data_IF_454946443948
#
_entry.id   IF_454946443948
#
_cell.length_a   1.000
_cell.length_b   1.000
_cell.length_c   1.000
_cell.angle_alpha   90.00
_cell.angle_beta   90.00
_cell.angle_gamma   90.00
#
_symmetry.space_group_name_H-M   'P 1'
#
loop_
_entity.id
_entity.type
_entity.pdbx_description
1 polymer ?
#
# COMPACT_ATOMS: atom_id res chain seq x y z
N UNK A 1 4.82 5.60 28.18
CA UNK A 1 5.74 5.47 26.63
C UNK A 1 6.97 4.97 27.46
N UNK A 2 7.35 3.78 26.74
CA UNK A 2 8.14 2.97 26.87
C UNK A 2 9.36 3.65 26.05
N UNK A 3 10.37 4.07 26.45
CA UNK A 3 11.75 4.36 25.71
C UNK A 3 12.05 3.39 24.38
N UNK A 4 11.41 4.00 23.36
CA UNK A 4 11.75 2.99 22.01
C UNK A 4 13.20 3.41 21.87
N UNK A 5 13.78 1.92 21.35
CA UNK A 5 15.31 1.76 20.51
C UNK A 5 15.29 2.48 19.72
N UNK A 6 16.46 2.77 19.28
CA UNK A 6 17.26 3.94 18.27
C UNK A 6 17.95 2.42 17.95
N UNK A 7 17.88 2.46 15.90
CA UNK A 7 18.68 1.35 15.22
C UNK A 7 19.41 2.77 14.29
N UNK A 8 20.52 2.16 14.09
CA UNK A 8 21.26 2.66 13.20
C UNK A 8 21.92 2.10 12.26
N UNK A 9 22.38 2.30 11.00
CA UNK A 9 22.99 1.75 9.50
C UNK A 9 22.24 2.27 8.23
N UNK A 10 21.22 3.00 8.35
CA UNK A 10 20.28 3.30 6.99
C UNK A 10 20.61 4.66 6.48
N UNK A 11 20.39 5.37 5.77
CA UNK A 11 19.80 6.79 5.48
C UNK A 11 19.16 7.88 6.12
N UNK A 12 17.86 6.81 7.27
CA UNK A 12 17.06 7.75 8.16
C UNK A 12 17.27 7.28 9.47
N UNK A 13 16.30 7.51 10.41
CA UNK A 13 16.43 7.19 11.49
C UNK A 13 15.25 5.67 11.70
N UNK A 14 15.79 4.78 12.60
CA UNK A 14 14.97 3.77 13.04
C UNK A 14 14.71 3.86 14.22
N UNK A 15 13.25 3.62 14.91
CA UNK A 15 12.79 3.28 16.33
C UNK A 15 12.19 2.15 16.42
N UNK A 16 12.42 1.24 17.26
CA UNK A 16 11.33 0.07 17.43
C UNK A 16 10.70 -0.13 19.32
N UNK A 17 9.86 -0.62 19.21
CA UNK A 17 9.73 -1.25 20.84
C UNK A 17 10.73 -2.31 21.56
N UNK A 18 10.48 -2.46 22.44
CA UNK A 18 11.49 -3.61 23.50
C UNK A 18 11.55 -4.59 22.47
N UNK A 19 12.50 -5.43 22.11
CA UNK A 19 12.48 -6.69 21.53
C UNK A 19 12.47 -6.86 20.11
N UNK A 20 12.19 -5.75 19.46
CA UNK A 20 11.52 -5.41 18.16
C UNK A 20 12.67 -5.30 17.19
N UNK A 21 14.07 -5.21 17.50
CA UNK A 21 15.14 -5.17 16.67
C UNK A 21 15.47 -5.49 15.82
N UNK A 22 15.02 -6.95 15.43
CA UNK A 22 15.69 -7.94 14.45
C UNK A 22 14.93 -7.52 13.11
N UNK A 23 13.20 -7.06 13.93
CA UNK A 23 12.27 -7.03 13.03
C UNK A 23 12.16 -5.66 12.23
N UNK A 24 12.38 -4.84 13.09
CA UNK A 24 13.06 -3.33 12.86
C UNK A 24 14.05 -3.29 11.69
N UNK A 25 15.21 -3.75 11.68
CA UNK A 25 16.35 -4.01 11.02
C UNK A 25 15.84 -4.73 9.57
N UNK A 26 14.62 -5.63 10.08
CA UNK A 26 14.44 -6.24 8.65
C UNK A 26 13.83 -5.57 7.75
N UNK A 27 12.67 -4.60 8.04
CA UNK A 27 11.91 -3.25 7.94
C UNK A 27 12.89 -2.36 7.24
N UNK A 28 13.68 -1.65 8.21
CA UNK A 28 14.92 -0.61 7.05
C UNK A 28 15.59 -1.08 6.34
N UNK A 29 16.08 -2.59 6.32
CA UNK A 29 16.94 -2.99 5.37
C UNK A 29 15.93 -2.78 3.99
N UNK A 30 14.46 -3.27 3.87
CA UNK A 30 13.56 -3.08 2.82
C UNK A 30 13.20 -1.56 2.17
N UNK A 31 13.09 -0.90 3.49
CA UNK A 31 13.00 0.57 3.05
C UNK A 31 14.20 1.37 2.39
N UNK A 32 15.52 0.86 2.95
CA UNK A 32 16.80 1.60 2.44
C UNK A 32 16.68 0.95 0.87
N UNK A 33 16.74 -0.60 0.65
CA UNK A 33 16.54 -0.57 -0.78
C UNK A 33 15.67 -0.05 -1.32
N UNK A 34 14.18 0.08 -1.01
CA UNK A 34 13.16 0.87 -1.81
C UNK A 34 13.84 2.06 -1.66
N UNK A 35 14.19 3.14 -1.19
CA UNK A 35 14.93 4.88 -1.30
C UNK A 35 15.92 4.28 -2.01
N UNK A 36 16.76 4.06 -2.20
CA UNK A 36 17.97 3.64 -3.00
C UNK A 36 17.69 3.50 -4.85
N UNK A 37 16.15 2.61 -4.83
CA UNK A 37 15.72 2.40 -5.94
C UNK A 37 14.90 3.79 -6.09
N UNK A 38 14.30 4.41 -5.53
CA UNK A 38 13.63 5.70 -6.18
C UNK A 38 14.72 6.87 -6.47
N UNK A 39 15.79 6.96 -5.77
CA UNK A 39 16.61 7.59 -6.16
C UNK A 39 17.07 7.11 -7.27
N UNK A 40 17.16 6.48 -7.74
CA UNK A 40 17.59 6.10 -9.54
C UNK A 40 16.61 6.61 -10.26
N UNK A 41 14.76 6.62 -9.65
CA UNK A 41 14.11 6.52 -10.69
C UNK A 41 13.47 8.37 -10.37
N UNK A 42 13.78 8.98 -9.34
CA UNK A 42 13.40 10.01 -9.09
C UNK A 42 14.30 11.15 -9.06
N UNK A 43 15.69 10.73 -8.69
CA UNK A 43 16.93 11.63 -8.23
C UNK A 43 17.13 12.03 -6.35
N UNK A 44 17.23 12.85 -5.97
CA UNK A 44 17.61 12.96 -4.29
C UNK A 44 16.01 12.50 -3.89
N UNK A 45 15.68 11.27 -3.42
CA UNK A 45 14.70 10.97 -2.53
C UNK A 45 15.55 10.53 -1.01
N UNK A 46 14.58 11.18 0.24
CA UNK A 46 14.54 10.89 1.65
C UNK A 46 13.24 10.74 2.15
N UNK A 47 13.25 9.97 3.18
CA UNK A 47 12.14 9.44 3.84
C UNK A 47 12.83 10.00 5.87
N UNK A 48 11.66 10.08 6.23
CA UNK A 48 12.14 10.58 7.79
C UNK A 48 11.85 9.54 8.52
N UNK A 49 11.63 9.68 10.10
CA UNK A 49 12.07 8.44 10.79
C UNK A 49 10.52 7.29 11.04
N UNK A 50 11.96 6.39 10.30
CA UNK A 50 11.15 4.67 10.82
C UNK A 50 10.67 4.33 11.82
N UNK A 51 9.39 4.24 12.12
CA UNK A 51 8.87 3.34 13.54
C UNK A 51 8.56 1.97 13.85
N UNK A 52 9.12 1.10 14.02
CA UNK A 52 8.28 -0.09 13.74
C UNK A 52 8.16 -1.01 15.34
N UNK A 53 7.26 -0.67 15.50
CA UNK A 53 6.68 -0.50 17.24
C UNK A 53 5.45 -1.67 17.73
N UNK A 54 5.57 -2.28 18.65
CA UNK A 54 4.68 -3.28 19.06
C UNK A 54 3.30 -2.47 19.57
N UNK A 55 2.02 -3.26 19.70
CA UNK A 55 0.66 -2.89 19.78
C UNK A 55 1.05 -1.59 21.27
N UNK A 56 1.68 -2.26 22.46
CA UNK A 56 1.78 -1.37 23.59
C UNK A 56 2.12 0.18 23.35
N UNK A 57 2.97 0.42 22.30
CA UNK A 57 3.81 1.52 22.16
C UNK A 57 3.10 2.28 20.83
N UNK A 58 2.20 1.58 20.05
CA UNK A 58 1.56 1.88 19.05
C UNK A 58 0.99 3.21 18.69
N UNK A 59 -0.21 3.62 20.32
CA UNK A 59 -0.81 4.86 20.48
C UNK A 59 0.02 6.35 21.11
N UNK A 60 1.47 5.65 20.86
CA UNK A 60 2.18 6.59 21.05
C UNK A 60 2.95 7.47 19.57
N UNK A 61 2.88 6.78 18.80
CA UNK A 61 3.54 7.27 17.33
C UNK A 61 2.27 7.29 16.38
N UNK A 62 1.55 6.14 16.66
CA UNK A 62 0.34 5.99 15.11
C UNK A 62 -0.50 7.25 14.85
N UNK A 63 -0.66 7.45 13.78
CA UNK A 63 -2.01 8.43 14.29
C UNK A 63 -3.58 7.95 13.69
N UNK A 64 -3.33 6.40 13.75
CA UNK A 64 -4.38 5.87 13.56
C UNK A 64 -4.41 4.69 14.75
N UNK A 65 -5.78 4.41 15.71
CA UNK A 65 -5.74 3.39 16.72
C UNK A 65 -5.57 2.26 16.08
N UNK A 66 -5.90 2.02 15.13
CA UNK A 66 -5.76 0.49 14.42
C UNK A 66 -4.52 -0.23 14.44
N UNK A 67 -3.85 -0.76 15.49
CA UNK A 67 -2.58 -1.74 15.56
C UNK A 67 -2.50 -2.34 13.79
N UNK A 68 -0.93 -2.41 13.50
CA UNK A 68 -0.77 -2.51 12.30
C UNK A 68 -1.42 -2.52 10.51
N UNK A 69 -1.83 -1.40 10.85
CA UNK A 69 -2.35 -0.69 9.59
C UNK A 69 -1.02 0.25 9.22
N UNK A 70 0.15 0.13 8.51
CA UNK A 70 0.90 1.11 8.13
C UNK A 70 0.54 2.20 7.61
N UNK A 71 1.37 2.90 7.69
CA UNK A 71 1.01 4.35 7.31
C UNK A 71 1.88 5.88 7.45
N UNK A 72 1.89 6.99 6.60
CA UNK A 72 3.09 7.77 6.62
C UNK A 72 2.22 8.72 6.58
N UNK A 73 3.10 10.24 8.09
CA UNK A 73 2.78 11.18 8.00
C UNK A 73 4.18 12.33 7.86
N UNK A 74 3.72 13.52 7.61
CA UNK A 74 4.96 14.36 6.78
C UNK A 74 5.80 14.17 7.84
N UNK A 75 5.94 13.00 9.14
CA UNK A 75 7.66 13.59 10.28
C UNK A 75 7.70 11.87 10.23
N UNK A 76 6.71 10.98 9.69
CA UNK A 76 7.13 9.82 10.11
C UNK A 76 6.61 8.46 9.14
N UNK A 77 7.07 7.12 9.45
CA UNK A 77 6.63 6.08 8.40
C UNK A 77 6.21 5.16 10.05
N UNK A 78 4.78 4.64 10.10
CA UNK A 78 4.75 3.80 11.35
C UNK A 78 4.34 2.21 10.65
N UNK A 79 4.84 1.32 11.21
CA UNK A 79 4.92 0.00 10.73
C UNK A 79 4.69 -0.71 11.93
N UNK A 80 3.90 -2.09 12.09
CA UNK A 80 3.53 -3.06 13.09
C UNK A 80 4.73 -4.07 13.61
N UNK A 81 5.31 -4.18 14.73
CA UNK A 81 6.25 -4.78 14.47
C UNK A 81 5.63 -6.32 15.03
N UNK A 82 4.78 -6.70 14.96
CA UNK A 82 4.10 -8.16 15.37
C UNK A 82 2.98 -8.30 14.22
N UNK A 83 2.41 -9.55 13.84
CA UNK A 83 1.37 -9.72 12.92
C UNK A 83 0.10 -9.15 13.79
N UNK A 84 -1.02 -8.52 12.83
CA UNK A 84 -1.75 -7.79 13.49
C UNK A 84 -3.38 -8.23 13.17
N UNK A 85 -4.37 -8.45 13.89
CA UNK A 85 -5.43 -9.11 14.13
C UNK A 85 -6.11 -7.49 12.79
N UNK A 86 -5.64 -6.70 12.01
CA UNK A 86 -6.65 -5.94 11.17
C UNK A 86 -6.31 -7.01 9.93
N UNK A 87 -5.47 -7.70 9.82
CA UNK A 87 -5.26 -8.58 8.32
C UNK A 87 -6.36 -9.44 8.86
N UNK A 88 -6.81 -10.32 9.87
CA UNK A 88 -7.38 -11.06 9.99
C UNK A 88 -8.54 -10.55 9.73
N UNK A 89 -9.00 -9.20 9.94
CA UNK A 89 -10.55 -8.53 9.77
C UNK A 89 -10.41 -8.66 8.29
N UNK A 90 -9.21 -8.33 7.56
CA UNK A 90 -9.70 -8.20 5.72
C UNK A 90 -9.95 -9.90 5.55
N UNK A 91 -8.92 -10.73 6.20
CA UNK A 91 -9.38 -12.28 5.55
C UNK A 91 -10.80 -12.64 5.91
N UNK A 92 -11.39 -12.43 6.85
CA UNK A 92 -12.79 -12.62 6.80
C UNK A 92 -13.64 -12.09 6.46
N UNK A 93 -13.49 -10.65 6.42
CA UNK A 93 -14.35 -10.04 4.91
C UNK A 93 -14.57 -10.80 4.24
N UNK A 94 -14.19 -11.53 3.38
CA UNK A 94 -14.11 -12.22 2.13
C UNK A 94 -14.31 -13.46 2.50
N UNK A 95 -14.02 -14.27 3.59
CA UNK A 95 -14.34 -15.68 3.84
C UNK A 95 -15.26 -16.32 3.56
N UNK A 96 -16.54 -15.82 4.06
CA UNK A 96 -17.43 -16.19 3.28
C UNK A 96 -18.30 -16.44 1.66
N UNK A 97 -17.32 -16.10 0.89
CA UNK A 97 -17.40 -15.68 -0.62
C UNK A 97 -16.25 -16.74 -1.34
N UNK A 98 -14.89 -16.90 -0.24
CA UNK A 98 -13.80 -17.19 -1.00
C UNK A 98 -13.95 -18.92 -1.41
N UNK A 99 -13.65 -19.39 -2.56
CA UNK A 99 -13.84 -20.58 -3.18
C UNK A 99 -13.10 -21.39 -2.58
N UNK A 100 -12.79 -22.93 -3.06
CA UNK A 100 -12.39 -23.85 -2.43
C UNK A 100 -10.65 -23.72 -2.37
N UNK A 101 -10.21 -22.98 -3.56
CA UNK A 101 -8.99 -23.23 -4.66
C UNK A 101 -8.50 -21.35 -4.00
N UNK A 102 -9.44 -20.63 -3.70
CA UNK A 102 -8.28 -19.41 -3.69
C UNK A 102 -8.06 -19.77 -1.78
N UNK A 103 -8.88 -20.49 -0.82
CA UNK A 103 -8.52 -20.47 0.34
C UNK A 103 -6.79 -21.94 0.57
N UNK A 104 -6.83 -22.65 -0.31
CA UNK A 104 -5.73 -23.62 -0.63
C UNK A 104 -4.45 -22.57 -1.33
N UNK A 105 -4.94 -21.49 -2.04
CA UNK A 105 -3.36 -20.81 -2.18
C UNK A 105 -3.17 -19.84 -1.34
N UNK A 106 -4.13 -18.93 -0.66
CA UNK A 106 -3.89 -18.38 0.80
C UNK A 106 -2.80 -19.08 1.64
N UNK A 107 -3.26 -20.61 2.13
CA UNK A 107 -2.17 -21.60 2.96
C UNK A 107 -1.32 -22.02 2.21
N UNK A 108 -1.23 -22.14 0.73
CA UNK A 108 0.24 -21.75 0.26
C UNK A 108 1.36 -20.81 0.28
N UNK A 109 0.74 -19.76 0.06
CA UNK A 109 1.71 -18.47 0.11
C UNK A 109 1.87 -18.11 1.60
N UNK A 110 1.15 -17.96 2.51
CA UNK A 110 0.75 -17.61 3.41
C UNK A 110 0.72 -18.27 4.75
N UNK A 111 0.76 -19.60 4.98
CA UNK A 111 1.02 -20.64 5.60
C UNK A 111 -0.58 -21.09 6.26
N UNK A 112 -0.50 -22.37 7.35
CA UNK A 112 -1.71 -22.80 7.95
C UNK A 112 -1.70 -22.45 9.59
N UNK A 113 -1.99 -22.02 10.24
CA UNK A 113 -3.31 -20.92 9.92
C UNK A 113 -2.29 -19.55 8.62
N UNK A 114 -3.67 -19.34 7.89
CA UNK A 114 -3.18 -18.26 7.05
C UNK A 114 -2.87 -16.80 7.97
N UNK A 115 -1.32 -16.07 7.55
CA UNK A 115 -1.25 -14.77 8.09
C UNK A 115 -0.28 -14.00 7.14
N UNK A 116 -1.59 -12.94 6.88
CA UNK A 116 -0.36 -12.06 6.03
C UNK A 116 0.73 -11.37 6.47
N UNK A 117 1.29 -11.34 7.63
CA UNK A 117 2.63 -10.96 7.71
C UNK A 117 3.50 -10.56 6.46
N UNK A 118 3.96 -11.39 5.69
CA UNK A 118 4.47 -11.39 4.53
C UNK A 118 4.14 -10.32 3.90
N UNK A 119 3.02 -10.46 3.48
CA UNK A 119 1.82 -9.26 2.89
C UNK A 119 2.43 -7.54 3.57
N UNK A 120 1.92 -7.77 4.45
CA UNK A 120 2.22 -6.45 5.53
C UNK A 120 3.71 -5.89 5.42
N UNK A 121 4.50 -6.50 5.54
CA UNK A 121 6.00 -5.78 5.32
C UNK A 121 6.10 -5.56 4.19
N UNK A 122 5.46 -5.72 2.82
CA UNK A 122 5.70 -4.83 1.77
C UNK A 122 5.12 -3.68 1.57
N UNK A 123 3.69 -3.21 2.86
CA UNK A 123 3.58 -2.12 2.69
C UNK A 123 4.22 -1.25 3.10
N UNK A 124 5.37 -0.95 3.83
CA UNK A 124 6.58 -0.40 3.85
C UNK A 124 7.09 0.28 2.81
N UNK A 125 6.53 0.18 1.73
CA UNK A 125 7.04 0.21 0.31
C UNK A 125 6.07 1.20 -0.15
N UNK A 126 5.19 0.72 0.07
CA UNK A 126 3.65 1.54 -0.41
C UNK A 126 3.98 2.92 0.66
N UNK A 127 4.04 2.72 1.86
CA UNK A 127 4.07 3.92 2.51
C UNK A 127 5.43 4.99 2.10
N UNK A 128 6.44 4.62 2.01
CA UNK A 128 7.46 5.34 1.22
C UNK A 128 7.33 6.30 -0.11
N UNK A 129 6.02 5.55 -0.58
CA UNK A 129 5.55 5.60 -1.90
C UNK A 129 4.81 7.21 -2.15
N UNK A 130 4.05 7.53 -0.69
CA UNK A 130 4.04 8.33 -0.37
C UNK A 130 4.41 10.05 -0.18
N UNK A 131 5.63 9.55 0.00
CA UNK A 131 6.58 10.86 -0.27
C UNK A 131 7.35 11.24 -1.41
N UNK A 132 6.88 10.68 -2.37
CA UNK A 132 6.70 11.09 -4.37
C UNK A 132 5.79 12.13 -4.37
N UNK A 133 4.92 12.36 -3.67
CA UNK A 133 4.00 13.77 -3.22
C UNK A 133 3.87 14.47 -2.44
N UNK A 134 3.24 15.75 -2.23
CA UNK A 134 3.16 16.22 -0.67
C UNK A 134 2.52 15.72 -0.26
N UNK A 135 2.89 15.39 1.07
CA UNK A 135 1.93 15.23 2.52
C UNK A 135 1.32 16.00 3.03
N UNK A 136 -0.49 16.34 2.93
CA UNK A 136 -0.88 16.72 3.66
C UNK A 136 -2.51 17.07 3.11
N UNK A 137 -3.48 17.18 3.80
CA UNK A 137 -4.95 16.69 3.43
C UNK A 137 -5.07 16.74 2.01
N UNK A 138 -5.99 16.05 1.48
CA UNK A 138 -6.45 15.42 0.38
C UNK A 138 -7.84 16.50 0.22
N UNK A 139 -6.99 17.58 -0.66
CA UNK A 139 -8.16 18.25 -1.08
C UNK A 139 -9.44 18.00 -1.62
N UNK A 140 -9.51 17.06 -2.46
CA UNK A 140 -10.75 16.21 -3.22
C UNK A 140 -10.87 15.02 -3.20
N UNK A 141 -11.48 14.17 -3.12
CA UNK A 141 -11.55 12.45 -3.86
C UNK A 141 -10.81 12.08 -4.68
N UNK A 142 -10.63 12.75 -5.74
CA UNK A 142 -9.92 12.28 -6.47
C UNK A 142 -8.45 12.39 -6.62
N UNK A 143 -7.88 13.58 -6.00
CA UNK A 143 -6.18 13.50 -5.24
C UNK A 143 -5.99 12.08 -4.29
N UNK A 144 -7.31 11.59 -3.53
CA UNK A 144 -7.34 10.76 -2.42
C UNK A 144 -7.16 9.50 -3.64
N UNK A 145 -7.89 8.91 -4.15
CA UNK A 145 -7.50 7.65 -4.81
C UNK A 145 -5.86 7.68 -5.52
N UNK A 146 -5.85 8.72 -6.16
CA UNK A 146 -4.48 9.40 -7.19
C UNK A 146 -3.33 8.67 -5.98
N UNK A 147 -3.55 9.56 -5.33
CA UNK A 147 -1.93 9.17 -4.36
C UNK A 147 -2.23 7.89 -3.81
N UNK A 148 -3.15 6.92 -3.82
CA UNK A 148 -2.96 5.97 -3.10
C UNK A 148 -2.50 4.61 -4.43
N UNK A 149 -2.82 4.97 -5.38
CA UNK A 149 -2.77 4.76 -6.79
C UNK A 149 -1.06 4.70 -7.28
N UNK A 150 -0.81 6.05 -7.01
CA UNK A 150 0.91 6.33 -6.90
C UNK A 150 1.72 5.09 -6.02
N UNK A 151 1.65 5.44 -4.75
CA UNK A 151 1.79 4.36 -3.60
C UNK A 151 1.53 2.81 -3.56
N UNK A 152 0.65 2.60 -4.20
CA UNK A 152 0.62 1.24 -5.16
C UNK A 152 1.32 1.00 -6.41
N UNK A 153 1.68 2.07 -7.01
CA UNK A 153 2.53 2.00 -8.12
C UNK A 153 3.75 1.59 -8.09
N UNK A 154 4.50 2.76 -7.21
CA UNK A 154 5.70 2.77 -6.31
C UNK A 154 5.72 1.27 -5.76
N UNK A 155 5.13 0.57 -4.89
CA UNK A 155 4.97 -0.55 -4.40
C UNK A 155 5.20 -1.90 -5.66
N UNK A 156 4.42 -1.34 -6.35
CA UNK A 156 4.38 -2.74 -7.67
C UNK A 156 5.80 -2.40 -7.84
N UNK A 157 6.10 -1.15 -8.54
CA UNK A 157 7.62 -1.06 -9.53
C UNK A 157 8.94 -1.83 -8.76
N UNK A 158 8.95 -1.42 -7.26
CA UNK A 158 9.80 -1.86 -6.53
C UNK A 158 10.13 -3.38 -6.17
N UNK A 159 8.98 -4.06 -6.03
CA UNK A 159 8.22 -5.81 -5.89
C UNK A 159 9.33 -6.00 -7.56
N UNK A 160 8.52 -5.62 -8.45
CA UNK A 160 8.41 -6.01 -10.07
C UNK A 160 10.46 -6.19 -10.41
N UNK A 161 11.39 -5.37 -9.34
CA UNK A 161 12.45 -4.81 -9.81
C UNK A 161 13.11 -5.22 -9.06
N UNK A 162 13.24 -5.20 -7.91
CA UNK A 162 14.04 -5.21 -6.64
C UNK A 162 14.10 -6.45 -5.94
N UNK A 163 12.55 -7.07 -5.51
CA UNK A 163 11.66 -8.25 -4.42
C UNK A 163 10.95 -9.30 -5.62
N UNK A 164 11.49 -9.27 -6.97
CA UNK A 164 10.39 -9.96 -7.67
C UNK A 164 10.00 -11.66 -7.17
N UNK A 165 10.59 -12.03 -6.20
CA UNK A 165 10.34 -13.20 -5.45
C UNK A 165 9.32 -12.84 -4.31
N UNK A 166 8.85 -11.69 -4.01
CA UNK A 166 7.92 -10.92 -3.21
C UNK A 166 6.47 -10.90 -3.93
N UNK A 167 6.34 -10.76 -5.27
CA UNK A 167 5.35 -10.48 -6.17
C UNK A 167 4.23 -11.46 -6.09
N UNK A 168 4.41 -12.89 -5.85
CA UNK A 168 3.15 -14.19 -5.49
C UNK A 168 2.77 -13.47 -3.87
N UNK A 169 3.64 -13.21 -3.23
CA UNK A 169 2.83 -12.87 -1.79
C UNK A 169 2.17 -11.12 -1.63
N UNK A 170 2.76 -10.45 -2.73
CA UNK A 170 1.79 -9.26 -3.09
C UNK A 170 -0.03 -9.51 -3.39
N UNK A 171 0.16 -10.51 -4.68
CA UNK A 171 -0.75 -10.45 -5.43
C UNK A 171 -1.22 -11.53 -5.06
N UNK A 172 -1.42 -12.44 -4.74
CA UNK A 172 -2.36 -13.68 -4.35
C UNK A 172 -3.03 -12.79 -3.25
N UNK A 173 -2.95 -12.20 -1.79
CA UNK A 173 -4.15 -11.39 -1.44
C UNK A 173 -5.12 -10.49 -2.05
N UNK A 174 -4.18 -9.78 -3.09
CA UNK A 174 -4.87 -8.80 -4.10
C UNK A 174 -6.30 -9.27 -4.87
N UNK A 175 -5.72 -10.43 -5.56
CA UNK A 175 -6.31 -11.08 -6.33
C UNK A 175 -7.35 -11.60 -5.68
N UNK A 176 -7.59 -12.12 -4.38
CA UNK A 176 -8.29 -13.18 -3.91
C UNK A 176 -9.52 -11.84 -3.27
N UNK A 177 -9.09 -11.28 -2.66
CA UNK A 177 -10.03 -10.25 -2.04
C UNK A 177 -10.71 -9.39 -3.16
N UNK A 178 -9.77 -8.56 -4.47
CA UNK A 178 -10.35 -8.08 -5.21
C UNK A 178 -11.94 -8.91 -5.68
N UNK A 179 -11.43 -10.04 -5.97
CA UNK A 179 -12.29 -11.32 -6.91
C UNK A 179 -13.33 -11.20 -5.94
N UNK A 180 -13.09 -11.73 -4.91
CA UNK A 180 -13.75 -11.98 -3.63
C UNK A 180 -15.37 -11.03 -3.92
N UNK A 181 -16.88 -11.08 -4.23
CA UNK A 181 -17.31 -10.04 -4.81
C UNK A 181 -18.14 -10.36 -3.44
N UNK A 182 -18.39 -9.52 -2.64
CA UNK A 182 -19.52 -9.45 -1.41
C UNK A 182 -19.93 -8.16 -2.12
N UNK A 183 -21.36 -7.21 -1.07
CA UNK A 183 -21.78 -6.01 -0.89
C UNK A 183 -20.93 -5.56 -0.40
N UNK A 184 -20.27 -4.41 -0.60
CA UNK A 184 -19.51 -2.87 -0.02
C UNK A 184 -20.03 -2.29 0.11
N UNK A 185 -20.24 -1.53 1.61
CA UNK A 185 -21.10 -0.17 1.31
C UNK A 185 -20.16 0.92 0.87
N UNK A 186 -19.51 0.78 0.37
CA UNK A 186 -19.22 1.78 -0.50
C UNK A 186 -18.30 1.63 -1.75
N UNK A 187 -18.52 1.62 -2.88
CA UNK A 187 -18.25 0.67 -4.14
C UNK A 187 -18.09 2.07 -5.38
N UNK A 188 -18.20 3.00 -5.11
CA UNK A 188 -17.71 4.16 -6.23
C UNK A 188 -15.93 4.03 -5.65
N UNK A 189 -15.26 4.23 -7.19
CA UNK A 189 -14.29 5.00 -6.62
C UNK A 189 -13.46 6.20 -6.00
N UNK A 190 -14.89 7.05 -6.24
CA UNK A 190 -14.63 8.33 -5.88
C UNK A 190 -15.48 8.28 -4.46
N UNK A 191 -15.67 7.44 -3.94
CA UNK A 191 -16.06 7.09 -2.18
C UNK A 191 -14.88 6.86 -1.51
N UNK A 192 -14.19 6.44 -1.70
CA UNK A 192 -12.56 5.99 -1.64
C UNK A 192 -12.11 6.51 0.18
N UNK A 193 -12.09 7.53 -0.60
CA UNK A 193 -11.75 8.66 0.82
C UNK A 193 -12.38 8.59 1.68
N UNK A 194 -13.88 8.09 1.88
CA UNK A 194 -14.92 7.87 3.09
C UNK A 194 -14.82 6.66 3.98
N UNK A 195 -13.50 5.14 3.01
CA UNK A 195 -13.89 3.69 3.21
C UNK A 195 -13.10 3.72 4.27
N UNK A 196 -11.78 5.02 5.23
CA UNK A 196 -11.40 5.07 6.31
C UNK A 196 -12.21 5.01 7.39
N UNK A 197 -13.29 5.43 7.29
CA UNK A 197 -14.69 5.69 8.09
C UNK A 197 -14.87 4.27 9.00
N UNK A 198 -14.66 3.58 7.78
CA UNK A 198 -15.34 2.09 8.37
C UNK A 198 -14.66 1.53 9.21
N UNK A 199 -14.29 -0.04 8.88
CA UNK A 199 -13.20 -1.17 9.42
C UNK A 199 -11.92 -1.17 8.98
N UNK A 200 -12.07 -0.25 7.71
CA UNK A 200 -10.73 -0.41 7.01
C UNK A 200 -11.01 -1.60 5.99
N UNK A 201 -11.85 -2.78 6.28
CA UNK A 201 -11.55 -3.89 5.36
C UNK A 201 -12.58 -3.22 3.96
N UNK A 202 -12.99 -1.99 3.39
CA UNK A 202 -13.59 -1.53 2.44
C UNK A 202 -12.84 -0.79 2.35
N UNK A 203 -11.57 0.19 2.58
CA UNK A 203 -10.48 0.94 2.43
C UNK A 203 -9.57 -0.21 1.14
N UNK A 204 -9.00 -1.10 2.04
CA UNK A 204 -8.18 -2.11 1.57
C UNK A 204 -8.78 -3.08 0.34
N UNK A 205 -10.51 -3.08 0.13
CA UNK A 205 -10.73 -3.22 -1.04
C UNK A 205 -10.56 -2.38 -2.46
N UNK A 206 -10.27 -1.41 -2.00
CA UNK A 206 -10.09 -0.08 -2.86
C UNK A 206 -8.91 -0.46 -3.04
N UNK A 207 -8.18 -0.36 -2.07
CA UNK A 207 -6.53 -0.61 -1.97
C UNK A 207 -6.15 -1.56 -3.64
N UNK A 208 -6.75 -2.59 -2.98
CA UNK A 208 -6.46 -4.05 -3.87
C UNK A 208 -6.81 -3.67 -5.58
N UNK A 209 -8.06 -3.00 -5.30
CA UNK A 209 -8.43 -3.11 -7.06
C UNK A 209 -7.24 -1.80 -7.53
N UNK A 210 -6.66 -1.04 -6.90
CA UNK A 210 -5.94 -0.26 -7.35
C UNK A 210 -4.59 -0.80 -7.84
N UNK A 211 -4.15 -1.74 -6.72
CA UNK A 211 -2.93 -2.54 -6.98
C UNK A 211 -3.14 -3.58 -8.01
N UNK A 212 -4.16 -3.70 -8.70
CA UNK A 212 -4.88 -4.80 -9.80
C UNK A 212 -4.67 -3.57 -10.75
N UNK A 213 -4.48 -2.90 -11.09
CA UNK A 213 -4.50 -1.97 -12.00
C UNK A 213 -3.28 -1.24 -12.40
N UNK A 214 -2.05 -0.93 -10.89
CA UNK A 214 -0.82 -0.35 -10.93
C UNK A 214 -0.20 -1.81 -11.36
N UNK A 215 0.04 -2.97 -10.93
CA UNK A 215 0.12 -3.82 -11.88
C UNK A 215 0.22 -3.80 -13.28
N UNK A 216 -0.31 -3.81 -14.32
CA UNK A 216 -0.93 -3.71 -15.46
C UNK A 216 -0.17 -2.31 -16.00
N UNK A 217 0.22 -1.10 -15.20
CA UNK A 217 0.50 0.36 -15.45
C UNK A 217 1.91 0.29 -15.60
N UNK A 218 2.28 -0.66 -14.48
CA UNK A 218 3.80 -0.62 -14.62
C UNK A 218 4.71 -1.48 -15.36
N UNK A 219 3.71 -2.68 -16.03
CA UNK A 219 4.20 -3.34 -16.88
C UNK A 219 4.16 -2.40 -18.45
N UNK A 220 3.63 -1.66 -18.51
CA UNK A 220 2.90 -1.26 -20.11
C UNK A 220 3.98 0.07 -19.80
N UNK A 221 4.07 1.34 -18.87
CA UNK A 221 4.66 1.83 -18.89
C UNK A 221 5.76 2.60 -17.88
N UNK A 222 5.85 1.35 -16.45
CA UNK A 222 7.04 1.43 -15.64
C UNK A 222 7.54 3.11 -14.97
N UNK A 223 8.66 3.23 -15.09
CA UNK A 223 8.73 4.75 -14.31
C UNK A 223 8.15 5.97 -14.81
N UNK A 224 7.70 5.73 -16.44
CA UNK A 224 7.09 6.71 -17.12
C UNK A 224 5.77 6.94 -16.94
N UNK A 225 4.98 5.97 -15.99
CA UNK A 225 3.79 6.00 -14.99
C UNK A 225 3.83 7.06 -14.12
N UNK A 226 5.35 6.38 -12.97
CA UNK A 226 4.99 6.77 -12.16
C UNK A 226 5.50 8.48 -11.77
N UNK A 227 6.17 8.48 -12.85
CA UNK A 227 6.47 10.26 -13.36
C UNK A 227 5.30 11.11 -13.91
N UNK A 228 3.99 10.22 -14.32
CA UNK A 228 2.88 11.24 -14.79
C UNK A 228 2.18 11.10 -13.64
N UNK A 229 2.19 9.98 -12.06
CA UNK A 229 1.30 10.50 -11.71
C UNK A 229 2.10 11.40 -10.36
N UNK A 230 3.11 11.16 -10.32
CA UNK A 230 4.12 12.39 -9.37
C UNK A 230 3.21 14.25 -10.39
N UNK A 231 3.45 13.99 -11.52
CA UNK A 231 2.99 14.88 -11.77
C UNK A 231 1.24 15.88 -12.06
N UNK A 232 0.97 14.67 -11.92
CA UNK A 232 -0.74 15.23 -11.58
C UNK A 232 -0.90 15.08 -10.18
N UNK A 233 -0.14 14.96 -9.23
CA UNK A 233 -0.40 15.30 -8.05
C UNK A 233 0.13 16.53 -7.60
N UNK A 234 1.41 16.93 -7.88
CA UNK A 234 2.09 18.01 -7.46
C UNK A 234 1.69 19.03 -8.81
N UNK A 235 0.72 18.56 -9.85
CA UNK A 235 0.28 19.47 -10.74
C UNK A 235 -1.49 20.43 -10.27
N UNK A 236 -1.71 21.49 -10.80
CA UNK A 236 -3.02 21.72 -10.78
C UNK A 236 -4.26 20.31 -9.94
N UNK A 237 -5.28 20.45 -9.26
CA UNK A 237 -5.98 19.41 -8.63
C UNK A 237 -6.89 19.09 -10.25
N UNK A 238 -7.00 18.23 -10.40
CA UNK A 238 -7.66 17.22 -11.89
C UNK A 238 -9.04 17.13 -11.31
N UNK A 239 -10.04 16.99 -11.65
CA UNK A 239 -11.41 16.18 -11.91
C UNK A 239 -11.17 14.89 -12.04
N UNK A 240 -12.53 13.82 -11.76
CA UNK A 240 -12.36 12.36 -11.86
C UNK A 240 -11.99 12.19 -12.64
N UNK A 241 -12.78 12.54 -14.13
CA UNK A 241 -12.73 12.12 -15.44
C UNK A 241 -11.26 12.63 -16.07
N UNK A 242 -10.60 14.18 -15.64
CA UNK A 242 -9.42 14.64 -16.52
C UNK A 242 -8.48 13.48 -16.12
N UNK A 243 -8.28 13.11 -14.06
CA UNK A 243 -7.00 12.16 -14.16
C UNK A 243 -7.32 10.79 -14.69
N UNK A 244 -8.80 10.42 -15.31
CA UNK A 244 -8.97 9.42 -16.28
C UNK A 244 -8.36 9.80 -17.73
N UNK A 245 -8.62 10.55 -17.95
CA UNK A 245 -7.92 10.94 -19.53
C UNK A 245 -6.28 11.07 -19.33
N UNK A 246 -6.01 11.51 -18.69
CA UNK A 246 -4.45 11.78 -18.48
C UNK A 246 -4.13 10.40 -18.04
N UNK A 247 -4.61 9.82 -17.35
CA UNK A 247 -3.73 7.91 -17.52
C UNK A 247 -4.24 7.22 -18.56
N UNK A 248 -5.30 7.85 -19.63
CA UNK A 248 -5.47 7.13 -20.97
C UNK A 248 -4.53 7.25 -21.84
N UNK A 249 -3.81 8.23 -21.51
CA UNK A 249 -2.60 8.85 -22.64
C UNK A 249 -1.36 8.11 -22.44
N UNK A 250 -1.62 7.45 -21.82
CA UNK A 250 -0.79 6.30 -21.40
C UNK A 250 -0.90 4.64 -21.09
N UNK A 251 -1.71 3.99 -20.74
CA UNK A 251 -2.28 3.11 -20.73
C UNK A 251 -3.82 3.41 -20.87
N UNK A 252 -4.62 2.69 -21.98
CA UNK A 252 -6.00 3.11 -22.41
C UNK A 252 -6.74 2.12 -21.86
N UNK A 253 -6.31 1.04 -21.05
CA UNK A 253 -6.70 -0.51 -20.32
C UNK A 253 -6.70 0.01 -19.73
N UNK A 254 -6.31 0.29 -18.58
CA UNK A 254 -5.89 0.97 -17.11
C UNK A 254 -7.00 2.43 -17.12
N UNK A 255 -7.09 2.93 -17.91
CA UNK A 255 -8.16 4.06 -17.90
C UNK A 255 -9.65 3.42 -18.33
N UNK A 256 -9.87 2.79 -18.97
CA UNK A 256 -11.12 2.09 -19.12
C UNK A 256 -11.60 1.22 -17.84
N UNK A 257 -10.70 0.54 -17.51
CA UNK A 257 -10.76 -0.31 -15.91
C UNK A 257 -11.28 0.81 -15.04
N UNK A 258 -10.55 2.19 -15.03
CA UNK A 258 -10.94 3.06 -14.03
C UNK A 258 -12.65 3.22 -13.89
N UNK A 259 -13.01 3.63 -15.07
CA UNK A 259 -13.93 3.71 -16.04
C UNK A 259 -15.30 3.09 -16.14
N UNK A 260 -14.95 1.50 -15.70
CA UNK A 260 -15.60 0.63 -15.31
C UNK A 260 -15.44 0.39 -13.93
N UNK A 261 -14.89 0.93 -12.53
CA UNK A 261 -14.81 0.40 -11.23
C UNK A 261 -16.59 0.41 -10.99
N UNK A 262 -16.60 -0.47 -9.83
CA UNK A 262 -15.42 -2.01 -9.69
C UNK A 262 -15.31 -3.29 -11.15
N UNK A 263 -16.44 -3.11 -12.21
CA UNK A 263 -16.55 -3.96 -12.36
C UNK A 263 -15.16 -4.47 -14.12
N UNK A 264 -14.65 -4.78 -13.33
CA UNK A 264 -13.21 -4.98 -13.71
C UNK A 264 -12.49 -6.42 -13.35
N UNK A 265 -11.81 -7.38 -13.96
CA UNK A 265 -10.88 -8.74 -13.68
C UNK A 265 -9.18 -8.18 -13.18
N UNK A 266 -9.30 -8.87 -11.65
CA UNK A 266 -7.80 -9.11 -11.62
C UNK A 266 -7.10 -9.62 -12.62
N UNK A 267 -6.18 -9.28 -13.70
CA UNK A 267 -5.35 -9.82 -14.74
C UNK A 267 -3.95 -9.98 -14.28
#
# INVERSE_FOLDING_TARGET
MNELNALEGWGFPVRTSRGGEARGRSIADQAERMVEWLNKLVGEFRIPTLYVVGADDWAAVAAFPVYGMPHAEADRIVVGQEPAQFWTVVLDSVAPVLAGHDRAELRRVYGDPVTLSSFADLLVSHEIGHYLHSLGEPANPTAFWLREMLANLALQGYVSEVEPQREEALLTVVRIVWGGSRQWPLYELRDMFRAPELDGSNYVWFEFGLQTLTKRLWANAGATALRCLIDMLNGPALTHDEAIDAIHAIDPGVAADLRRWPHFLAT
#
